data_IF_085583281544
#
_entry.id   IF_085583281544
#
_cell.length_a   1.000
_cell.length_b   1.000
_cell.length_c   1.000
_cell.angle_alpha   90.00
_cell.angle_beta   90.00
_cell.angle_gamma   90.00
#
_symmetry.space_group_name_H-M   'P 1'
#
loop_
_entity.id
_entity.type
_entity.pdbx_description
1 polymer ?
#
# COMPACT_ATOMS: atom_id res chain seq x y z
N UNK A 1 56.69 -28.39 -0.54
CA UNK A 1 55.80 -28.67 -1.43
C UNK A 1 55.19 -27.39 -2.25
N UNK A 2 55.15 -27.41 -3.78
CA UNK A 2 54.95 -26.18 -4.84
C UNK A 2 53.53 -26.26 -4.48
N UNK A 3 52.71 -25.26 -4.21
CA UNK A 3 51.27 -25.20 -4.00
C UNK A 3 50.89 -24.95 -5.76
N UNK A 4 50.25 -25.87 -6.54
CA UNK A 4 49.66 -25.83 -7.57
C UNK A 4 48.73 -24.92 -7.48
N UNK A 5 49.16 -23.35 -8.12
CA UNK A 5 47.78 -22.28 -8.26
C UNK A 5 46.57 -22.78 -8.63
N UNK A 6 46.51 -23.43 -9.82
CA UNK A 6 45.75 -23.54 -11.06
C UNK A 6 44.38 -24.17 -10.49
N UNK A 7 44.66 -25.50 -9.52
CA UNK A 7 43.19 -26.27 -9.18
C UNK A 7 42.21 -25.56 -8.08
N UNK A 8 43.06 -24.82 -7.14
CA UNK A 8 43.01 -23.44 -6.08
C UNK A 8 41.56 -22.69 -6.57
N UNK A 9 42.49 -21.67 -7.66
CA UNK A 9 41.69 -20.87 -8.19
C UNK A 9 40.43 -21.32 -8.86
N UNK A 10 40.24 -22.63 -9.33
CA UNK A 10 38.83 -23.39 -10.51
C UNK A 10 37.85 -23.61 -9.78
N UNK A 11 38.23 -24.58 -8.50
CA UNK A 11 37.22 -24.71 -6.76
C UNK A 11 37.03 -23.64 -6.33
N UNK A 12 37.52 -22.65 -6.19
CA UNK A 12 37.21 -21.44 -5.79
C UNK A 12 36.11 -20.59 -6.81
N UNK A 13 36.32 -20.76 -7.98
CA UNK A 13 35.06 -20.31 -8.70
C UNK A 13 34.11 -20.82 -9.18
N UNK A 14 34.38 -22.07 -8.86
CA UNK A 14 33.39 -22.88 -9.20
C UNK A 14 32.83 -23.15 -7.74
N UNK A 15 32.72 -22.88 -6.67
CA UNK A 15 32.18 -22.86 -5.12
C UNK A 15 31.49 -21.08 -5.49
N UNK A 16 32.31 -20.50 -5.71
CA UNK A 16 31.41 -18.84 -5.96
C UNK A 16 30.40 -18.84 -6.64
N UNK A 17 30.44 -19.74 -7.86
CA UNK A 17 29.15 -19.75 -9.26
C UNK A 17 28.27 -20.34 -8.48
N UNK A 18 28.32 -21.51 -7.63
CA UNK A 18 27.38 -22.33 -6.89
C UNK A 18 26.85 -21.04 -6.15
N UNK A 19 27.46 -20.57 -4.99
CA UNK A 19 26.92 -19.86 -4.10
C UNK A 19 26.18 -18.72 -4.36
N UNK A 20 27.04 -18.02 -5.42
CA UNK A 20 26.24 -16.70 -5.51
C UNK A 20 25.59 -17.07 -6.36
N UNK A 21 25.61 -17.71 -7.25
CA UNK A 21 24.06 -18.60 -8.63
C UNK A 21 23.08 -19.62 -7.82
N UNK A 22 23.12 -19.86 -7.03
CA UNK A 22 22.30 -20.69 -5.98
C UNK A 22 21.76 -19.00 -5.63
N UNK A 23 22.49 -18.67 -4.68
CA UNK A 23 21.69 -17.61 -4.15
C UNK A 23 20.91 -16.46 -4.89
N UNK A 24 21.49 -15.94 -6.13
CA UNK A 24 20.34 -15.42 -7.12
C UNK A 24 19.26 -16.18 -7.64
N UNK A 25 19.60 -17.15 -7.72
CA UNK A 25 18.35 -18.00 -8.60
C UNK A 25 17.31 -18.08 -7.25
N UNK A 26 17.45 -18.65 -6.20
CA UNK A 26 16.36 -18.89 -4.80
C UNK A 26 16.06 -17.24 -4.92
N UNK A 27 16.36 -16.29 -4.46
CA UNK A 27 15.81 -14.75 -4.82
C UNK A 27 15.54 -14.42 -5.95
N UNK A 28 15.66 -14.97 -7.11
CA UNK A 28 14.86 -14.46 -8.60
C UNK A 28 13.50 -15.09 -8.68
N UNK A 29 13.60 -16.48 -8.87
CA UNK A 29 12.90 -17.72 -8.97
C UNK A 29 11.39 -17.84 -7.98
N UNK A 30 12.29 -18.24 -6.61
CA UNK A 30 11.17 -18.61 -5.44
C UNK A 30 10.40 -17.08 -5.43
N UNK A 31 10.92 -16.02 -5.74
CA UNK A 31 10.00 -14.90 -5.82
C UNK A 31 8.95 -14.43 -7.24
N UNK A 32 8.66 -15.44 -7.54
CA UNK A 32 7.19 -14.89 -7.94
C UNK A 32 6.18 -15.01 -7.15
N UNK A 33 6.22 -14.47 -6.57
CA UNK A 33 5.45 -13.95 -5.08
C UNK A 33 3.93 -14.69 -5.59
N UNK A 34 3.34 -15.56 -5.40
CA UNK A 34 2.47 -15.93 -4.74
C UNK A 34 1.39 -14.94 -4.29
N UNK A 35 1.75 -14.16 -3.80
CA UNK A 35 1.05 -13.00 -3.17
C UNK A 35 0.55 -11.82 -4.11
N UNK A 36 1.63 -11.76 -5.03
CA UNK A 36 1.69 -10.87 -6.08
C UNK A 36 0.35 -10.99 -7.44
N UNK A 37 0.72 -12.27 -7.91
CA UNK A 37 -0.75 -13.34 -8.99
C UNK A 37 -1.87 -13.08 -7.90
N UNK A 38 -1.97 -13.11 -6.81
CA UNK A 38 -3.38 -13.24 -6.61
C UNK A 38 -3.59 -11.75 -6.20
N UNK A 39 -2.67 -10.92 -5.69
CA UNK A 39 -2.97 -9.64 -5.85
C UNK A 39 -3.60 -8.70 -6.83
N UNK A 40 -2.85 -9.30 -7.97
CA UNK A 40 -3.09 -8.59 -9.13
C UNK A 40 -4.25 -9.28 -10.23
N UNK A 41 -5.28 -10.14 -9.26
CA UNK A 41 -6.30 -11.26 -9.72
C UNK A 41 -7.35 -10.36 -8.89
N UNK A 42 -7.32 -9.30 -8.26
CA UNK A 42 -8.08 -8.65 -7.63
C UNK A 42 -9.04 -7.47 -8.40
N UNK A 43 -10.63 -7.36 -8.22
CA UNK A 43 -11.40 -6.58 -9.34
C UNK A 43 -10.96 -5.14 -8.48
N UNK A 44 -10.58 -4.15 -9.90
CA UNK A 44 -10.27 -2.83 -9.41
C UNK A 44 -9.04 -2.30 -9.16
N UNK A 45 -8.04 -3.62 -9.05
CA UNK A 45 -6.39 -3.07 -9.47
C UNK A 45 -5.90 -3.14 -10.64
N UNK A 46 -5.41 -2.13 -11.34
CA UNK A 46 -5.09 -2.08 -12.86
C UNK A 46 -3.92 -2.92 -12.74
N UNK A 47 -2.51 -2.29 -11.86
CA UNK A 47 -1.11 -3.00 -11.90
C UNK A 47 -1.10 -2.99 -10.37
N UNK A 48 -0.24 -3.70 -10.47
CA UNK A 48 0.80 -4.04 -9.29
C UNK A 48 2.30 -3.99 -9.21
N UNK A 49 2.66 -3.05 -8.75
CA UNK A 49 4.03 -2.69 -9.14
C UNK A 49 5.39 -3.03 -8.39
N UNK A 50 4.83 -3.15 -7.19
CA UNK A 50 5.72 -3.70 -6.14
C UNK A 50 4.52 -4.21 -4.83
N UNK A 51 5.74 -5.56 -4.28
CA UNK A 51 5.43 -6.10 -3.11
C UNK A 51 6.71 -6.98 -2.18
N UNK A 52 6.68 -5.98 -1.22
CA UNK A 52 7.70 -6.17 -0.20
C UNK A 52 6.69 -6.61 0.94
N UNK A 53 7.62 -7.85 1.66
CA UNK A 53 7.14 -8.65 2.85
C UNK A 53 8.42 -8.10 3.61
N UNK A 54 8.56 -7.76 4.97
CA UNK A 54 9.29 -7.27 5.67
C UNK A 54 8.79 -8.22 6.99
N UNK A 55 9.26 -8.00 8.16
CA UNK A 55 9.12 -8.77 9.05
C UNK A 55 7.55 -8.40 9.97
N UNK A 56 6.97 -7.28 9.76
CA UNK A 56 6.10 -6.41 11.06
C UNK A 56 5.08 -6.13 9.84
N UNK A 57 5.71 -5.59 8.28
CA UNK A 57 4.81 -5.26 7.57
C UNK A 57 5.07 -5.80 6.15
N UNK A 58 3.59 -5.63 5.19
CA UNK A 58 3.33 -6.16 3.98
C UNK A 58 3.31 -4.63 2.96
N UNK A 59 3.96 -4.40 2.40
CA UNK A 59 3.93 -3.01 1.53
C UNK A 59 3.73 -3.75 0.34
N UNK A 60 2.58 -3.22 -0.22
CA UNK A 60 2.08 -3.53 -1.15
C UNK A 60 1.73 -2.25 -2.33
N UNK A 61 2.52 -1.98 -3.30
CA UNK A 61 2.14 -0.61 -4.41
C UNK A 61 1.38 -0.89 -5.39
N UNK A 62 0.56 -0.70 -5.53
CA UNK A 62 -0.27 -0.79 -6.42
C UNK A 62 -1.17 0.56 -7.28
N UNK A 63 -1.58 0.50 -8.61
CA UNK A 63 -2.73 1.38 -9.37
C UNK A 63 -4.02 0.77 -9.44
N UNK A 64 -5.06 1.54 -8.85
CA UNK A 64 -6.66 1.24 -8.55
C UNK A 64 -7.40 1.54 -10.19
N UNK A 65 -8.57 1.12 -10.72
CA UNK A 65 -9.35 1.98 -11.29
C UNK A 65 -9.91 2.90 -10.46
N UNK A 66 -10.17 4.16 -11.28
CA UNK A 66 -11.25 5.30 -10.49
C UNK A 66 -12.51 4.75 -9.76
N UNK A 67 -12.98 3.64 -9.83
CA UNK A 67 -14.25 3.01 -9.24
C UNK A 67 -13.96 2.02 -8.51
N UNK A 68 -12.82 1.58 -7.99
CA UNK A 68 -12.24 0.45 -7.01
C UNK A 68 -12.12 1.13 -5.51
N UNK A 69 -13.23 -0.14 -4.87
CA UNK A 69 -13.47 -0.36 -3.62
C UNK A 69 -12.07 -0.40 -2.59
N UNK A 70 -11.09 0.35 -2.29
CA UNK A 70 -10.02 0.24 -1.48
C UNK A 70 -9.88 -0.52 -0.24
N UNK A 71 -11.62 -0.59 0.76
CA UNK A 71 -11.83 -1.43 1.75
C UNK A 71 -12.28 -2.77 0.62
N UNK A 72 -12.66 -2.88 -0.05
CA UNK A 72 -12.44 -4.58 -0.58
C UNK A 72 -11.75 -4.68 -1.12
N UNK A 73 -10.99 -4.30 -1.69
CA UNK A 73 -9.25 -4.29 -2.05
C UNK A 73 -8.66 -5.31 -0.66
N UNK A 74 -8.42 -3.92 0.20
CA UNK A 74 -8.07 -4.74 1.70
C UNK A 74 -8.11 -5.94 2.31
N UNK A 75 -10.03 -5.84 2.38
CA UNK A 75 -10.29 -7.09 2.62
C UNK A 75 -9.74 -8.34 2.12
N UNK A 76 -9.98 -8.17 0.74
CA UNK A 76 -9.51 -9.32 -0.39
C UNK A 76 -8.35 -9.93 0.09
N UNK A 77 -7.07 -9.29 0.43
CA UNK A 77 -5.71 -9.45 0.46
C UNK A 77 -5.35 -9.95 1.55
N UNK A 78 -6.07 -9.34 2.44
CA UNK A 78 -6.06 -10.08 3.89
C UNK A 78 -6.57 -11.43 3.97
N UNK A 79 -8.00 -11.50 3.56
CA UNK A 79 -8.50 -12.85 3.81
C UNK A 79 -7.52 -13.88 2.72
N UNK A 80 -7.43 -13.33 1.67
CA UNK A 80 -7.04 -14.39 0.88
C UNK A 80 -5.39 -15.11 0.58
N UNK A 81 -4.70 -14.51 2.00
CA UNK A 81 -3.47 -14.92 2.09
C UNK A 81 -3.17 -14.50 4.23
N UNK A 82 -4.10 -14.91 4.73
CA UNK A 82 -4.16 -14.63 6.41
C UNK A 82 -2.84 -15.03 7.05
N UNK A 83 -2.23 -16.32 6.72
CA UNK A 83 -0.88 -17.02 7.06
C UNK A 83 0.04 -15.54 6.65
N UNK A 84 0.20 -14.84 6.00
CA UNK A 84 1.27 -13.80 5.99
C UNK A 84 0.79 -12.58 6.90
N UNK A 85 0.03 -12.54 7.24
CA UNK A 85 -0.67 -10.94 7.78
C UNK A 85 -1.38 -11.19 9.37
N UNK A 86 -0.99 -12.78 9.67
CA UNK A 86 -1.18 -12.62 11.03
C UNK A 86 -0.51 -11.81 12.19
N UNK A 87 0.71 -11.77 11.67
CA UNK A 87 1.58 -10.83 12.54
C UNK A 87 2.38 -9.14 11.81
N UNK A 88 1.53 -9.43 10.53
CA UNK A 88 2.30 -8.48 9.78
C UNK A 88 1.25 -7.42 9.39
N UNK A 89 1.32 -6.31 9.30
CA UNK A 89 0.58 -5.01 8.93
C UNK A 89 0.44 -4.76 7.45
N UNK A 90 -0.62 -4.74 6.46
CA UNK A 90 -0.90 -4.67 5.34
C UNK A 90 -0.46 -3.32 5.18
N UNK A 91 0.58 -2.52 4.15
CA UNK A 91 0.45 -1.00 4.33
C UNK A 91 0.43 -1.37 2.72
N UNK A 92 -0.48 -0.36 2.13
CA UNK A 92 -1.03 -0.03 0.91
C UNK A 92 -0.75 1.26 0.39
N UNK A 93 0.34 1.29 -0.90
CA UNK A 93 0.98 2.57 -0.97
C UNK A 93 0.22 2.51 -2.41
N UNK A 94 -0.55 3.49 -3.08
CA UNK A 94 -1.51 3.84 -4.00
C UNK A 94 -0.33 4.67 -5.41
N UNK A 95 -0.06 3.93 -6.50
CA UNK A 95 0.84 5.05 -6.93
C UNK A 95 -0.25 5.38 -8.69
N UNK A 96 -0.63 6.75 -7.76
CA UNK A 96 -1.96 6.93 -8.36
C UNK A 96 -1.76 8.76 -8.86
N UNK A 97 -1.51 8.79 -9.91
CA UNK A 97 -1.46 10.29 -10.63
C UNK A 97 -2.48 10.96 -10.07
N UNK A 98 -2.66 11.42 -8.85
CA UNK A 98 -3.83 12.42 -8.03
C UNK A 98 -3.76 14.08 -8.36
N UNK A 99 -4.57 14.57 -9.32
CA UNK A 99 -4.91 15.69 -10.00
C UNK A 99 -4.54 16.88 -8.71
N UNK A 100 -3.89 18.20 -9.67
CA UNK A 100 -3.57 19.18 -8.41
C UNK A 100 -5.21 19.40 -7.66
N UNK A 101 -6.09 19.55 -8.85
CA UNK A 101 -7.46 19.92 -7.85
C UNK A 101 -7.72 19.22 -7.07
N UNK A 102 -7.49 17.99 -7.06
CA UNK A 102 -7.95 16.56 -6.02
C UNK A 102 -7.34 16.79 -4.55
N UNK A 103 -5.88 17.07 -5.00
CA UNK A 103 -5.07 17.88 -3.46
C UNK A 103 -5.55 19.01 -2.94
N UNK A 104 -5.78 19.38 -3.94
CA UNK A 104 -6.33 21.32 -3.52
C UNK A 104 -7.51 20.85 -2.94
N UNK A 105 -8.73 19.87 -3.03
CA UNK A 105 -9.84 19.78 -2.66
C UNK A 105 -9.79 19.12 -1.25
N UNK A 106 -8.71 17.94 -1.22
CA UNK A 106 -8.54 17.43 -0.19
C UNK A 106 -8.20 18.44 0.94
N UNK A 107 -6.95 19.32 0.96
CA UNK A 107 -6.42 20.20 1.24
C UNK A 107 -7.52 21.10 1.95
N UNK A 108 -8.61 21.50 1.61
CA UNK A 108 -9.84 22.71 1.91
C UNK A 108 -10.25 21.58 3.47
N UNK A 109 -10.76 20.47 2.49
CA UNK A 109 -11.54 19.76 3.86
C UNK A 109 -10.69 18.61 4.77
N UNK A 110 -9.43 18.79 4.85
CA UNK A 110 -8.60 18.26 5.89
C UNK A 110 -8.52 18.76 7.27
N UNK A 111 -8.65 19.66 7.32
CA UNK A 111 -9.00 20.30 9.01
C UNK A 111 -10.70 19.72 9.60
N UNK A 112 -11.61 19.81 8.76
CA UNK A 112 -12.80 19.34 9.38
C UNK A 112 -12.88 17.71 9.05
N UNK A 113 -11.97 17.22 8.21
CA UNK A 113 -11.94 15.75 8.24
C UNK A 113 -11.26 15.13 9.42
N UNK A 114 -10.32 16.20 9.72
CA UNK A 114 -8.89 15.28 11.56
C UNK A 114 -10.22 16.12 12.28
N UNK A 115 -10.77 17.15 12.50
CA UNK A 115 -11.60 17.01 13.68
C UNK A 115 -12.89 16.20 13.70
N UNK A 116 -13.45 15.57 12.79
CA UNK A 116 -13.96 14.48 12.83
C UNK A 116 -13.47 13.49 12.78
N UNK A 117 -12.73 12.57 12.55
CA UNK A 117 -11.70 11.80 13.20
C UNK A 117 -11.01 12.25 14.52
N UNK A 118 -10.72 13.14 15.06
CA UNK A 118 -10.66 13.61 16.47
C UNK A 118 -11.65 13.31 17.47
N UNK A 119 -13.25 13.76 17.16
CA UNK A 119 -14.21 13.74 17.87
C UNK A 119 -15.28 12.39 17.46
N UNK A 120 -14.50 11.51 16.58
CA UNK A 120 -15.29 10.05 16.11
C UNK A 120 -16.31 10.55 15.32
N UNK A 121 -16.83 11.53 15.34
CA UNK A 121 -17.79 11.72 13.76
C UNK A 121 -17.99 11.13 12.65
N UNK A 122 -17.25 10.04 12.49
CA UNK A 122 -16.79 9.88 11.05
C UNK A 122 -17.54 9.89 9.85
N UNK A 123 -19.43 9.78 10.46
CA UNK A 123 -20.64 9.79 9.69
C UNK A 123 -20.79 11.40 8.91
N UNK A 124 -19.60 12.65 9.61
CA UNK A 124 -20.03 13.84 8.60
C UNK A 124 -18.93 13.95 7.83
N UNK A 125 -17.84 13.12 7.60
CA UNK A 125 -16.88 13.51 6.71
C UNK A 125 -17.08 13.03 5.12
N UNK A 126 -18.84 12.45 4.72
CA UNK A 126 -18.89 12.74 3.39
C UNK A 126 -19.48 13.90 3.26
N UNK A 127 -20.04 14.55 3.90
CA UNK A 127 -20.89 15.93 4.23
C UNK A 127 -19.84 17.36 4.16
N UNK A 128 -18.85 16.82 4.71
CA UNK A 128 -17.59 17.83 4.55
C UNK A 128 -17.52 17.87 3.31
N UNK A 129 -16.92 16.69 3.08
CA UNK A 129 -15.84 16.36 1.38
C UNK A 129 -16.83 16.77 0.63
N UNK A 130 -18.23 16.54 0.41
CA UNK A 130 -19.43 16.83 -0.93
C UNK A 130 -19.27 18.89 -0.50
N UNK A 131 -19.86 19.42 0.83
CA UNK A 131 -19.56 20.57 0.69
C UNK A 131 -18.68 21.46 0.41
N UNK A 132 -17.09 20.69 0.07
CA UNK A 132 -16.10 21.60 -0.60
C UNK A 132 -15.87 21.32 -2.08
N UNK A 133 -17.04 20.39 -2.35
CA UNK A 133 -16.63 20.00 -3.94
C UNK A 133 -17.33 20.81 -5.11
N UNK A 134 -17.82 21.93 -4.81
CA UNK A 134 -18.79 22.53 -5.75
C UNK A 134 -17.57 23.34 -6.59
N UNK A 135 -16.39 23.35 -6.24
CA UNK A 135 -15.59 24.00 -7.72
C UNK A 135 -15.29 23.07 -9.11
N UNK A 136 -15.84 22.20 -8.76
CA UNK A 136 -14.99 20.92 -9.49
C UNK A 136 -16.03 19.98 -10.44
N UNK A 137 -16.22 19.93 -11.59
CA UNK A 137 -16.74 18.79 -12.64
C UNK A 137 -17.44 18.03 -12.08
N UNK A 138 -18.66 17.15 -12.01
CA UNK A 138 -18.76 15.96 -11.46
C UNK A 138 -18.21 15.67 -9.96
N UNK A 139 -18.48 16.22 -9.27
CA UNK A 139 -17.29 15.63 -7.71
C UNK A 139 -17.99 14.62 -6.97
N UNK A 140 -17.53 13.47 -7.25
CA UNK A 140 -17.77 12.25 -6.07
C UNK A 140 -17.42 11.90 -5.07
N UNK A 141 -17.61 11.40 -3.87
CA UNK A 141 -17.11 11.26 -2.81
C UNK A 141 -17.90 10.25 -2.06
N UNK A 142 -16.66 8.82 -2.45
CA UNK A 142 -17.46 7.93 -1.53
C UNK A 142 -16.62 7.29 -0.37
N UNK A 143 -17.40 6.98 0.59
CA UNK A 143 -16.41 6.56 1.94
C UNK A 143 -17.32 5.61 2.80
N UNK A 144 -15.97 4.26 2.87
CA UNK A 144 -16.33 3.52 3.89
C UNK A 144 -15.26 2.93 4.85
N UNK A 145 -15.66 2.40 5.57
CA UNK A 145 -15.33 1.86 7.44
C UNK A 145 -15.21 0.87 7.21
N UNK A 146 -14.19 -0.06 8.06
CA UNK A 146 -13.88 -0.62 8.65
C UNK A 146 -13.62 -0.46 9.95
N UNK A 147 -13.06 -1.59 10.43
CA UNK A 147 -12.62 -1.52 12.34
C UNK A 147 -11.59 -0.90 11.86
N UNK A 148 -10.63 -0.41 11.61
CA UNK A 148 -8.89 -0.08 11.43
C UNK A 148 -9.23 1.31 11.14
N UNK A 149 -9.99 1.45 9.68
CA UNK A 149 -9.67 2.55 9.06
C UNK A 149 -11.04 2.97 8.42
N UNK A 150 -10.73 4.50 7.87
CA UNK A 150 -11.97 5.43 7.11
C UNK A 150 -11.18 5.31 5.89
N UNK A 151 -11.88 4.89 4.50
CA UNK A 151 -11.56 5.18 3.37
C UNK A 151 -12.54 5.98 2.52
N UNK A 152 -11.07 6.58 2.03
CA UNK A 152 -12.29 7.73 1.03
C UNK A 152 -11.96 7.81 -0.37
N UNK A 153 -12.67 7.70 -0.82
CA UNK A 153 -12.20 8.36 -2.65
C UNK A 153 -12.71 9.27 -3.49
N UNK A 154 -12.15 10.38 -3.57
CA UNK A 154 -12.46 11.60 -4.35
C UNK A 154 -12.36 11.36 -6.00
N UNK A 155 -13.25 11.44 -6.94
CA UNK A 155 -13.29 11.77 -8.09
C UNK A 155 -14.09 12.68 -8.67
N UNK A 156 -12.85 12.80 -9.47
CA UNK A 156 -13.43 14.49 -10.45
C UNK A 156 -13.15 14.27 -12.31
N UNK A 157 -14.32 13.80 -12.91
CA UNK A 157 -13.79 13.38 -13.91
C UNK A 157 -13.16 12.31 -14.40
N UNK A 158 -12.07 12.10 -14.49
CA UNK A 158 -11.07 10.38 -15.12
C UNK A 158 -9.97 10.34 -13.76
N UNK A 159 -10.10 11.56 -13.12
CA UNK A 159 -9.15 11.49 -12.09
C UNK A 159 -9.96 10.92 -10.26
N UNK A 160 -9.12 9.94 -9.54
CA UNK A 160 -9.37 9.66 -9.16
C UNK A 160 -8.10 9.98 -7.90
N UNK A 161 -8.92 10.29 -5.99
CA UNK A 161 -7.61 9.79 -4.92
C UNK A 161 -8.28 9.38 -3.98
N UNK A 162 -7.20 8.60 -3.51
CA UNK A 162 -8.02 7.59 -2.67
C UNK A 162 -6.89 7.82 -1.13
N UNK A 163 -7.43 7.88 -0.01
CA UNK A 163 -6.57 8.31 1.07
C UNK A 163 -7.65 6.89 2.10
N UNK A 164 -6.33 6.37 3.05
CA UNK A 164 -6.80 5.56 4.48
C UNK A 164 -6.61 6.12 5.31
N UNK A 165 -7.63 6.37 6.25
CA UNK A 165 -7.30 7.45 7.52
C UNK A 165 -7.76 6.21 8.77
N UNK A 166 -6.72 6.36 9.58
CA UNK A 166 -6.68 5.17 10.71
C UNK A 166 -7.11 5.74 11.42
N UNK A 167 -8.37 5.23 12.14
CA UNK A 167 -9.15 5.54 13.25
C UNK A 167 -8.86 5.06 14.77
N UNK A 168 -7.90 4.98 14.76
CA UNK A 168 -6.89 5.40 16.08
C UNK A 168 -5.77 6.05 15.80
N UNK A 169 -5.63 7.54 16.18
CA UNK A 169 -4.66 8.44 15.58
C UNK A 169 -3.38 7.28 15.81
N UNK A 170 -2.18 7.12 14.98
CA UNK A 170 -0.53 7.27 15.36
C UNK A 170 -0.53 7.55 16.53
N UNK A 171 -0.70 7.13 17.97
CA UNK A 171 -0.23 8.83 18.85
C UNK A 171 1.43 8.80 18.65
N UNK A 172 1.68 10.05 18.17
CA UNK A 172 2.88 11.08 18.02
C UNK A 172 3.56 10.84 19.25
N UNK A 173 4.53 9.69 18.94
CA UNK A 173 5.44 9.40 20.24
C UNK A 173 5.86 10.39 20.93
N UNK A 174 5.96 11.13 22.09
CA UNK A 174 6.68 11.80 21.96
C UNK A 174 8.04 11.59 23.01
N UNK A 175 8.82 11.59 22.32
CA UNK A 175 10.29 11.18 22.37
C UNK A 175 10.84 11.36 24.13
N UNK A 176 10.80 10.00 24.65
CA UNK A 176 11.65 10.03 25.95
C UNK A 176 12.83 10.55 26.09
N UNK A 177 12.56 11.57 26.48
CA UNK A 177 13.92 12.57 27.44
C UNK A 177 14.00 12.00 28.40
N UNK A 178 14.50 10.87 28.56
CA UNK A 178 15.93 10.83 29.98
C UNK A 178 16.93 10.01 29.53
#
# INVERSE_FOLDING_TARGET
>A
MKLRLLPIVISVVLASGVLFGGWFAYHSVALKNPLHDHIAGIEGIQAVEAVAVERDAVRVTLSLSNDASLRAIREQIVEGNPSIFQNRELILNLDMTSSEDLEQWWSQALFDVAEAMATRQYGSIPTVLEGRAHVWPNPTVHTEMDEQYVYVRLQAGEHAKYIMLPREPVMLGVWPNE
#
